data_IF_685777860873
#
_entry.id   IF_685777860873
#
_cell.length_a   1.000
_cell.length_b   1.000
_cell.length_c   1.000
_cell.angle_alpha   90.00
_cell.angle_beta   90.00
_cell.angle_gamma   90.00
#
_symmetry.space_group_name_H-M   'P 1'
#
loop_
_entity.id
_entity.type
_entity.pdbx_description
1 polymer ?
#
# COMPACT_ATOMS: atom_id res chain seq x y z
N UNK A 1 29.47 -48.62 25.53
CA UNK A 1 30.60 -48.88 24.69
C UNK A 1 30.76 -47.42 23.71
N UNK A 2 31.04 -47.03 24.18
CA UNK A 2 31.53 -44.82 23.88
C UNK A 2 32.17 -45.39 22.64
N UNK A 3 31.80 -43.95 21.71
CA UNK A 3 32.80 -43.82 20.50
C UNK A 3 32.22 -42.56 19.92
N UNK A 4 31.99 -41.53 20.59
CA UNK A 4 32.07 -40.13 20.36
C UNK A 4 33.92 -40.11 19.58
N UNK A 5 33.83 -39.86 17.93
CA UNK A 5 34.68 -39.31 17.23
C UNK A 5 34.45 -37.95 16.40
N UNK A 6 35.18 -36.98 17.45
CA UNK A 6 34.96 -35.77 16.79
C UNK A 6 36.20 -35.86 15.71
N UNK A 7 35.30 -35.16 14.32
CA UNK A 7 36.88 -34.55 13.45
C UNK A 7 36.31 -33.56 12.64
N UNK A 8 36.57 -32.60 13.29
CA UNK A 8 36.92 -31.14 12.27
C UNK A 8 36.79 -30.86 11.16
N UNK A 9 35.71 -30.47 10.25
CA UNK A 9 36.05 -29.14 9.14
C UNK A 9 34.19 -28.66 9.13
N UNK A 10 34.55 -27.08 9.06
CA UNK A 10 33.14 -26.39 9.03
C UNK A 10 32.56 -26.06 7.57
N UNK A 11 31.29 -27.18 6.98
CA UNK A 11 30.40 -26.86 6.23
C UNK A 11 29.33 -26.23 7.06
N UNK A 12 30.01 -24.92 6.24
CA UNK A 12 28.16 -23.92 6.04
C UNK A 12 27.02 -24.19 5.78
N UNK A 13 26.23 -24.76 7.20
CA UNK A 13 24.79 -24.94 7.27
C UNK A 13 24.16 -23.62 7.12
N UNK A 14 23.99 -23.25 5.73
CA UNK A 14 23.15 -22.34 4.95
C UNK A 14 21.68 -22.16 6.52
N UNK A 15 21.86 -21.46 6.86
CA UNK A 15 20.52 -20.73 7.72
C UNK A 15 19.25 -21.43 6.82
N UNK A 16 18.44 -21.86 7.00
CA UNK A 16 17.75 -22.39 6.11
C UNK A 16 16.68 -21.18 6.42
N UNK A 17 16.97 -19.63 5.90
CA UNK A 17 15.64 -19.07 5.57
C UNK A 17 14.20 -19.84 5.42
N UNK A 18 13.38 -19.99 5.82
CA UNK A 18 12.15 -20.84 5.30
C UNK A 18 11.45 -19.90 4.17
N UNK A 19 11.68 -19.53 2.99
CA UNK A 19 11.23 -19.06 1.60
C UNK A 19 10.19 -19.16 1.88
N UNK A 20 9.98 -17.50 2.45
CA UNK A 20 8.91 -16.56 2.90
C UNK A 20 7.46 -16.59 1.93
N UNK A 21 6.87 -18.04 1.30
CA UNK A 21 6.23 -18.43 0.73
C UNK A 21 4.42 -18.02 1.61
N UNK A 22 3.99 -17.04 1.51
CA UNK A 22 2.56 -17.19 2.01
C UNK A 22 1.53 -17.95 1.68
N UNK A 23 1.01 -18.86 2.61
CA UNK A 23 0.06 -19.90 2.42
C UNK A 23 -1.06 -19.03 1.77
N UNK A 24 -2.16 -20.40 1.13
CA UNK A 24 -3.50 -19.85 0.81
C UNK A 24 -4.26 -19.13 1.58
N UNK A 25 -4.49 -19.30 2.76
CA UNK A 25 -4.96 -19.04 3.53
C UNK A 25 -4.01 -17.25 4.28
N UNK A 26 -3.12 -16.78 4.44
CA UNK A 26 -2.90 -15.40 4.43
C UNK A 26 -2.87 -15.00 3.14
N UNK A 27 -2.38 -15.39 1.95
CA UNK A 27 -3.22 -14.52 0.84
C UNK A 27 -4.94 -13.99 0.71
N UNK A 28 -5.51 -15.28 0.97
CA UNK A 28 -7.26 -14.62 1.25
C UNK A 28 -7.08 -13.84 2.15
N UNK A 29 -6.68 -13.29 2.97
CA UNK A 29 -6.35 -12.22 4.44
C UNK A 29 -6.01 -11.66 3.76
N UNK A 30 -4.53 -11.03 3.13
CA UNK A 30 -4.01 -10.11 2.58
C UNK A 30 -4.97 -9.33 1.52
N UNK A 31 -5.68 -10.47 0.80
CA UNK A 31 -6.66 -10.23 -0.26
C UNK A 31 -7.67 -9.39 -0.08
N UNK A 32 -8.59 -9.57 1.41
CA UNK A 32 -9.26 -8.67 1.72
C UNK A 32 -9.19 -7.76 2.58
N UNK A 33 -8.00 -7.60 2.90
CA UNK A 33 -7.44 -6.70 3.49
C UNK A 33 -7.22 -5.23 2.52
N UNK A 34 -6.60 -5.78 1.47
CA UNK A 34 -6.50 -5.10 0.46
C UNK A 34 -7.69 -4.44 -0.37
N UNK A 35 -8.93 -5.35 -0.50
CA UNK A 35 -9.96 -4.73 -0.94
C UNK A 35 -10.63 -3.56 -0.14
N UNK A 36 -10.71 -4.23 1.07
CA UNK A 36 -11.45 -3.48 2.59
C UNK A 36 -10.55 -1.92 1.95
N UNK A 37 -9.35 -1.86 2.13
CA UNK A 37 -8.27 -0.37 1.51
C UNK A 37 -9.45 0.20 0.88
N UNK A 38 -8.98 -0.54 -0.70
CA UNK A 38 -9.67 0.01 -1.83
C UNK A 38 -10.69 0.93 -1.98
N UNK A 39 -11.63 -0.24 -1.33
CA UNK A 39 -12.64 0.53 -0.74
C UNK A 39 -12.80 1.64 -0.46
N UNK A 40 -12.22 1.86 1.18
CA UNK A 40 -11.93 3.08 1.90
C UNK A 40 -11.09 4.04 0.78
N UNK A 41 -10.39 3.62 0.12
CA UNK A 41 -9.64 4.54 -0.94
C UNK A 41 -10.54 5.39 -1.51
N UNK A 42 -11.57 5.09 -2.55
CA UNK A 42 -12.50 5.02 -3.37
C UNK A 42 -13.53 6.21 -2.71
N UNK A 43 -13.72 6.09 -1.38
CA UNK A 43 -14.91 6.78 -0.62
C UNK A 43 -14.15 7.80 -0.37
N UNK A 44 -13.21 7.93 0.12
CA UNK A 44 -12.31 9.27 0.36
C UNK A 44 -12.06 9.92 -1.17
N UNK A 45 -11.62 9.35 -1.86
CA UNK A 45 -11.47 10.08 -2.87
C UNK A 45 -12.38 10.79 -3.61
N UNK A 46 -13.94 10.22 -3.44
CA UNK A 46 -14.85 10.53 -4.07
C UNK A 46 -15.40 12.11 -3.21
N UNK A 47 -15.41 11.71 -2.12
CA UNK A 47 -15.57 12.84 -1.60
C UNK A 47 -14.59 14.06 -1.62
N UNK A 48 -13.14 14.04 -1.72
CA UNK A 48 -12.27 14.87 -2.32
C UNK A 48 -12.34 15.47 -3.39
N UNK A 49 -13.15 14.40 -4.09
CA UNK A 49 -13.78 15.33 -5.82
C UNK A 49 -14.52 16.40 -5.83
N UNK A 50 -15.56 15.85 -4.76
CA UNK A 50 -17.10 16.95 -4.27
C UNK A 50 -16.52 18.20 -3.77
N UNK A 51 -15.36 18.05 -2.96
CA UNK A 51 -14.96 19.32 -2.45
C UNK A 51 -13.90 20.24 -3.49
N UNK A 52 -13.24 19.46 -4.12
CA UNK A 52 -12.82 20.11 -5.50
C UNK A 52 -13.52 20.80 -5.72
N UNK A 53 -14.55 20.36 -6.82
CA UNK A 53 -15.27 20.98 -7.23
C UNK A 53 -16.32 22.01 -6.69
N UNK A 54 -16.47 21.98 -5.61
CA UNK A 54 -17.15 22.97 -4.47
C UNK A 54 -16.59 23.94 -4.60
N UNK A 55 -15.02 24.06 -4.29
CA UNK A 55 -13.60 25.18 -3.91
C UNK A 55 -13.74 25.80 -5.11
N UNK A 56 -13.10 25.10 -6.33
CA UNK A 56 -13.36 25.23 -7.81
C UNK A 56 -13.99 26.35 -8.22
N UNK A 57 -15.88 26.26 -7.86
CA UNK A 57 -16.69 27.01 -8.60
C UNK A 57 -16.60 28.24 -7.07
N UNK A 58 -16.39 28.22 -6.28
CA UNK A 58 -15.67 29.54 -5.34
C UNK A 58 -14.39 30.36 -5.91
N UNK A 59 -13.72 29.58 -6.93
CA UNK A 59 -12.76 30.52 -7.24
C UNK A 59 -11.34 30.36 -6.50
N UNK A 60 -11.50 29.08 -5.71
CA UNK A 60 -10.01 28.56 -5.17
C UNK A 60 -8.93 28.14 -6.14
N UNK A 61 -7.78 28.41 -6.22
CA UNK A 61 -6.99 27.89 -7.19
C UNK A 61 -6.42 26.32 -7.01
N UNK A 62 -6.44 25.89 -8.06
CA UNK A 62 -6.75 24.40 -8.23
C UNK A 62 -4.99 23.93 -7.21
N UNK A 63 -3.85 24.58 -7.22
CA UNK A 63 -2.81 24.22 -6.31
C UNK A 63 -2.74 24.17 -4.97
N UNK A 64 -3.59 25.26 -4.56
CA UNK A 64 -4.10 25.42 -3.18
C UNK A 64 -5.04 24.20 -2.80
N UNK A 65 -6.34 23.77 -3.43
CA UNK A 65 -7.21 22.72 -3.35
C UNK A 65 -6.23 21.29 -3.43
N UNK A 66 -5.33 21.10 -4.59
CA UNK A 66 -4.24 20.20 -4.53
C UNK A 66 -3.62 19.54 -2.96
N UNK A 67 -3.02 21.17 -2.64
CA UNK A 67 -2.20 20.92 -1.04
C UNK A 67 -3.45 20.76 0.09
N UNK A 68 -4.38 20.93 -0.23
CA UNK A 68 -5.17 20.77 1.19
C UNK A 68 -5.79 19.74 1.06
N UNK A 69 -6.18 18.56 -0.25
CA UNK A 69 -6.39 17.66 -0.49
C UNK A 69 -5.65 16.68 0.03
N UNK A 70 -4.20 16.73 -0.29
CA UNK A 70 -3.46 15.94 -0.32
C UNK A 70 -3.37 15.03 -1.70
N UNK A 71 -3.40 16.00 -2.78
CA UNK A 71 -3.56 15.41 -4.15
C UNK A 71 -2.68 15.91 -5.06
N UNK A 72 -2.25 15.27 -6.50
CA UNK A 72 -1.51 16.22 -7.26
C UNK A 72 -3.02 17.46 -7.96
N UNK A 73 -2.33 18.24 -8.54
CA UNK A 73 -3.06 19.34 -9.29
C UNK A 73 -3.58 18.97 -10.61
N UNK A 74 -2.59 17.77 -11.25
CA UNK A 74 -3.37 16.88 -12.25
C UNK A 74 -4.69 16.56 -11.92
N UNK A 75 -4.87 16.01 -11.11
CA UNK A 75 -5.99 14.70 -10.31
C UNK A 75 -7.31 16.10 -10.38
N UNK A 76 -6.93 17.16 -9.69
CA UNK A 76 -8.13 18.01 -9.41
C UNK A 76 -8.55 19.02 -10.98
N UNK A 77 -7.66 19.10 -11.99
CA UNK A 77 -7.85 19.29 -12.93
C UNK A 77 -8.80 18.39 -13.38
N UNK A 78 -8.57 17.23 -13.46
CA UNK A 78 -9.21 16.02 -14.18
C UNK A 78 -10.85 16.08 -13.39
N UNK A 79 -10.87 16.23 -12.11
CA UNK A 79 -11.92 16.16 -11.19
C UNK A 79 -12.76 17.74 -11.67
N UNK A 80 -12.40 18.52 -12.21
CA UNK A 80 -13.12 19.93 -12.68
C UNK A 80 -13.47 20.21 -14.04
N UNK A 81 -13.01 19.02 -14.53
CA UNK A 81 -13.34 18.65 -16.25
C UNK A 81 -12.37 19.55 -16.99
N UNK A 82 -11.09 19.63 -16.72
CA UNK A 82 -9.59 20.34 -17.52
C UNK A 82 -8.70 19.17 -17.75
#
# INVERSE_FOLDING_TARGET
MDETVEISTPALYVVYMPLSHYTEAERKAHGKKLAKARTATAEALRVAQIMAQSAHSEGVPETRIAEELGVDRMTVRKWVGK
#
